data_IF_780198873065
#
_entry.id   IF_780198873065
#
_cell.length_a   1.000
_cell.length_b   1.000
_cell.length_c   1.000
_cell.angle_alpha   90.00
_cell.angle_beta   90.00
_cell.angle_gamma   90.00
#
_symmetry.space_group_name_H-M   'P 1'
#
loop_
_entity.id
_entity.type
_entity.pdbx_description
1 polymer ?
#
# COMPACT_ATOMS: atom_id res chain seq x y z
N UNK A 1 -19.14 -2.30 38.11
CA UNK A 1 -20.22 -1.94 37.23
C UNK A 1 -19.91 -0.79 36.39
N UNK A 2 -20.37 -0.48 35.38
CA UNK A 2 -20.75 0.41 35.01
C UNK A 2 -19.48 1.40 34.11
N UNK A 3 -19.41 0.59 32.71
CA UNK A 3 -18.94 1.80 31.68
C UNK A 3 -20.28 1.74 30.68
N UNK A 4 -20.59 3.55 31.07
CA UNK A 4 -21.49 4.34 29.78
C UNK A 4 -21.11 4.18 28.73
N UNK A 5 -21.57 3.39 27.97
CA UNK A 5 -21.26 3.27 26.45
C UNK A 5 -22.13 4.37 25.71
N UNK A 6 -21.61 5.90 25.39
CA UNK A 6 -22.07 6.99 24.93
C UNK A 6 -22.30 5.84 23.41
N UNK A 7 -23.42 5.67 23.47
CA UNK A 7 -24.07 5.51 21.81
C UNK A 7 -23.72 6.71 21.51
N UNK A 8 -23.29 7.05 20.01
CA UNK A 8 -23.21 8.09 19.40
C UNK A 8 -24.77 8.56 18.79
N UNK A 9 -25.23 9.14 19.18
CA UNK A 9 -26.73 10.13 18.63
C UNK A 9 -26.59 10.22 17.07
N UNK A 10 -26.96 9.17 16.16
CA UNK A 10 -26.99 9.61 14.94
C UNK A 10 -28.94 10.54 14.77
N UNK A 11 -28.32 11.71 14.59
CA UNK A 11 -29.53 12.51 14.21
C UNK A 11 -30.07 12.18 12.89
N UNK A 12 -30.97 11.45 13.07
CA UNK A 12 -31.85 11.67 11.78
C UNK A 12 -32.86 12.82 11.43
N UNK A 13 -32.37 13.92 10.54
CA UNK A 13 -33.09 15.05 10.18
C UNK A 13 -34.34 14.31 9.36
N UNK A 14 -35.30 13.98 9.44
CA UNK A 14 -36.25 13.58 8.28
C UNK A 14 -36.78 15.05 7.95
N UNK A 15 -36.48 15.42 6.54
CA UNK A 15 -36.75 16.39 6.09
C UNK A 15 -36.75 15.30 4.55
N UNK A 16 -38.27 16.04 3.87
CA UNK A 16 -39.23 15.34 2.86
C UNK A 16 -38.94 15.34 1.59
N UNK A 17 -37.69 15.21 1.50
CA UNK A 17 -36.69 15.02 -0.14
C UNK A 17 -35.58 14.73 -0.09
N UNK A 18 -35.44 13.39 -0.89
CA UNK A 18 -34.31 12.44 -1.22
C UNK A 18 -33.26 12.34 -0.12
N UNK A 19 -33.18 11.15 0.07
CA UNK A 19 -32.11 10.33 0.88
C UNK A 19 -31.00 10.83 -0.15
N UNK A 20 -30.48 11.72 0.52
CA UNK A 20 -28.72 11.72 -0.29
C UNK A 20 -28.34 11.68 1.05
N UNK A 21 -27.41 10.02 1.36
CA UNK A 21 -26.63 9.41 2.21
C UNK A 21 -24.81 10.17 1.70
N UNK A 22 -24.60 11.39 2.27
CA UNK A 22 -23.76 11.98 2.45
C UNK A 22 -22.60 11.34 3.00
N UNK A 23 -22.21 10.52 3.00
CA UNK A 23 -20.78 9.57 3.64
C UNK A 23 -19.81 10.44 3.52
N UNK A 24 -19.31 11.95 4.63
CA UNK A 24 -18.47 12.92 4.19
C UNK A 24 -17.54 11.77 5.13
N UNK A 25 -16.21 11.71 4.65
CA UNK A 25 -15.51 10.86 5.47
C UNK A 25 -14.52 11.95 6.01
N UNK A 26 -14.68 12.25 7.50
CA UNK A 26 -13.90 13.37 7.88
C UNK A 26 -12.28 13.10 8.53
N UNK A 27 -11.29 13.50 7.73
CA UNK A 27 -10.27 13.13 8.43
C UNK A 27 -9.75 13.95 9.53
N UNK A 28 -9.14 13.00 10.57
CA UNK A 28 -8.84 14.11 11.72
C UNK A 28 -7.59 14.89 11.75
N UNK A 29 -7.64 16.02 11.27
CA UNK A 29 -6.53 16.76 11.08
C UNK A 29 -6.19 17.35 12.98
N UNK A 30 -4.86 16.48 13.35
CA UNK A 30 -4.51 16.82 14.69
C UNK A 30 -3.61 17.72 14.55
N UNK A 31 -3.86 18.93 14.95
CA UNK A 31 -2.78 19.96 15.17
C UNK A 31 -1.77 19.48 16.16
N UNK A 32 -0.56 18.95 16.07
CA UNK A 32 0.12 18.50 17.16
C UNK A 32 1.13 20.15 17.21
N UNK A 33 0.92 20.21 18.88
CA UNK A 33 1.47 21.18 19.42
C UNK A 33 3.49 21.34 19.49
N UNK A 34 3.93 22.10 19.31
CA UNK A 34 5.18 22.82 19.07
C UNK A 34 6.09 21.74 20.18
N UNK A 35 6.33 20.83 20.81
CA UNK A 35 7.33 20.98 21.73
C UNK A 35 8.75 20.78 21.38
N UNK A 36 9.13 22.25 21.35
CA UNK A 36 11.17 22.28 21.11
C UNK A 36 12.19 21.82 22.41
N UNK A 37 13.01 21.01 21.92
CA UNK A 37 14.05 20.84 22.98
C UNK A 37 14.20 19.49 23.57
N UNK A 38 15.30 18.50 22.88
CA UNK A 38 15.76 17.40 23.49
C UNK A 38 16.57 16.79 22.01
N UNK A 39 17.95 17.52 22.32
CA UNK A 39 19.29 16.82 21.51
C UNK A 39 19.27 15.76 22.42
N UNK A 40 19.32 14.52 21.57
CA UNK A 40 20.46 13.47 21.86
C UNK A 40 20.38 12.36 20.49
N UNK A 41 21.91 11.67 20.35
CA UNK A 41 22.28 10.63 19.77
C UNK A 41 21.82 10.83 18.27
N UNK A 42 23.06 10.70 17.64
CA UNK A 42 22.65 10.03 16.27
C UNK A 42 22.26 8.63 16.16
N UNK A 43 20.99 7.86 15.90
CA UNK A 43 20.26 7.52 15.50
C UNK A 43 20.29 7.50 13.58
N UNK A 44 21.53 7.11 13.45
CA UNK A 44 21.51 7.08 11.89
C UNK A 44 21.63 5.28 11.62
N UNK A 45 20.36 5.31 10.39
CA UNK A 45 20.08 3.71 10.54
C UNK A 45 22.02 3.30 9.80
N UNK A 46 22.52 2.42 10.45
CA UNK A 46 23.89 1.50 9.83
C UNK A 46 23.58 0.69 8.98
N UNK A 47 23.60 1.58 7.85
CA UNK A 47 23.62 1.05 6.30
C UNK A 47 24.94 0.25 6.63
N UNK A 48 24.54 -1.01 6.69
CA UNK A 48 25.98 -1.91 6.21
C UNK A 48 26.45 -1.27 4.66
N UNK A 49 28.07 -0.94 4.51
CA UNK A 49 28.69 -0.54 3.65
C UNK A 49 28.84 -2.07 3.59
N UNK A 50 28.21 -2.73 2.21
CA UNK A 50 28.22 -3.25 1.72
C UNK A 50 29.47 -4.09 0.86
N UNK A 51 30.48 -4.06 1.42
CA UNK A 51 31.93 -4.34 0.55
C UNK A 51 32.10 -5.59 0.21
N UNK A 52 32.46 -6.11 -1.05
CA UNK A 52 32.82 -7.49 -1.54
C UNK A 52 31.92 -8.68 -1.78
N UNK A 53 31.68 -8.88 -3.13
CA UNK A 53 31.34 -10.25 -3.69
C UNK A 53 29.77 -10.21 -2.96
N UNK A 54 28.99 -10.68 -3.92
CA UNK A 54 27.43 -10.36 -3.68
C UNK A 54 27.67 -12.21 -3.80
N UNK A 55 27.63 -13.11 -2.82
CA UNK A 55 28.29 -14.39 -2.70
C UNK A 55 26.27 -14.82 -2.87
N UNK A 56 26.26 -15.51 -4.05
CA UNK A 56 25.08 -15.87 -4.53
C UNK A 56 24.59 -17.15 -3.65
N UNK A 57 25.31 -17.52 -2.48
CA UNK A 57 25.12 -18.32 -1.37
C UNK A 57 23.81 -17.95 -0.56
N UNK A 58 24.24 -16.10 0.46
CA UNK A 58 23.41 -16.51 1.34
C UNK A 58 22.61 -15.02 0.42
N UNK A 59 21.38 -14.78 1.53
CA UNK A 59 21.13 -13.53 1.97
C UNK A 59 21.24 -12.46 2.65
N UNK A 60 22.37 -11.56 2.59
CA UNK A 60 22.72 -10.58 2.86
C UNK A 60 22.10 -9.51 3.94
N UNK A 61 21.67 -9.41 5.10
CA UNK A 61 20.66 -8.44 5.59
C UNK A 61 19.22 -9.03 6.11
N UNK A 62 18.70 -10.52 5.72
CA UNK A 62 17.66 -10.84 5.98
C UNK A 62 17.50 -11.06 6.91
N UNK A 63 18.40 -11.53 8.18
CA UNK A 63 18.61 -11.59 9.97
C UNK A 63 18.54 -10.30 10.20
N UNK A 64 17.22 -10.25 11.39
CA UNK A 64 17.39 -9.49 12.18
C UNK A 64 17.72 -9.32 13.49
N UNK A 65 18.00 -10.50 13.83
CA UNK A 65 18.56 -11.09 15.06
C UNK A 65 20.03 -10.82 15.69
N UNK A 66 20.24 -10.50 16.66
CA UNK A 66 21.86 -10.34 16.88
C UNK A 66 22.90 -11.83 16.73
N UNK A 67 21.95 -12.76 17.18
CA UNK A 67 22.84 -13.81 16.99
C UNK A 67 22.35 -14.68 16.40
N UNK A 68 21.88 -14.19 15.08
CA UNK A 68 21.14 -15.08 13.78
C UNK A 68 22.34 -14.86 12.49
N UNK A 69 22.33 -15.91 11.76
CA UNK A 69 22.86 -16.00 10.55
C UNK A 69 21.86 -15.96 9.73
N UNK A 70 22.62 -15.17 8.44
CA UNK A 70 21.75 -14.95 7.30
C UNK A 70 20.91 -16.32 6.56
N UNK A 71 19.68 -16.11 6.16
CA UNK A 71 19.60 -17.74 5.17
C UNK A 71 19.94 -17.69 4.05
N UNK A 72 20.10 -18.68 4.03
CA UNK A 72 21.04 -19.65 2.68
C UNK A 72 19.84 -19.61 1.49
N UNK A 73 20.18 -19.13 -0.05
CA UNK A 73 19.70 -19.26 -0.83
C UNK A 73 19.66 -21.04 -1.92
N UNK A 74 18.30 -21.74 -1.47
CA UNK A 74 17.93 -23.16 -2.27
C UNK A 74 17.52 -23.02 -3.28
N UNK A 75 18.56 -24.43 -3.53
CA UNK A 75 17.98 -24.48 -5.13
C UNK A 75 16.61 -24.39 -5.38
N UNK A 76 16.39 -23.97 -6.98
CA UNK A 76 14.88 -23.54 -6.90
C UNK A 76 13.60 -24.28 -7.12
N UNK A 77 14.02 -25.62 -6.97
CA UNK A 77 13.29 -26.81 -7.26
C UNK A 77 12.65 -26.51 -4.92
N UNK A 78 12.97 -26.09 -4.08
CA UNK A 78 12.58 -25.56 -2.63
C UNK A 78 11.67 -24.80 -2.98
N UNK A 79 11.48 -24.05 -3.92
CA UNK A 79 10.64 -22.58 -3.83
C UNK A 79 9.47 -22.77 -4.33
N UNK A 80 8.45 -22.72 -3.93
CA UNK A 80 7.05 -22.38 -4.60
C UNK A 80 7.22 -22.15 -5.56
N UNK A 81 6.43 -22.48 -6.50
CA UNK A 81 6.16 -22.01 -8.31
C UNK A 81 5.34 -20.60 -8.33
N UNK A 82 4.67 -19.70 -7.44
CA UNK A 82 4.26 -18.87 -7.38
C UNK A 82 5.65 -17.76 -7.47
N UNK A 83 6.25 -18.26 -6.99
CA UNK A 83 7.59 -17.23 -7.02
C UNK A 83 7.99 -16.82 -8.22
N UNK A 84 8.43 -17.61 -9.27
CA UNK A 84 8.30 -17.47 -10.54
C UNK A 84 7.38 -16.22 -11.55
N UNK A 85 6.44 -16.49 -10.96
CA UNK A 85 5.28 -15.41 -11.71
C UNK A 85 5.24 -14.06 -11.11
N UNK A 86 6.06 -14.05 -9.91
CA UNK A 86 6.35 -12.47 -9.89
C UNK A 86 6.81 -11.72 -11.06
N UNK A 87 7.95 -12.36 -11.20
CA UNK A 87 8.54 -11.40 -12.24
C UNK A 87 8.00 -11.29 -13.57
N UNK A 88 6.88 -11.95 -13.88
CA UNK A 88 5.44 -11.78 -15.11
C UNK A 88 5.38 -10.48 -15.25
N UNK A 89 5.61 -9.87 -16.49
CA UNK A 89 5.02 -8.39 -16.47
C UNK A 89 3.88 -8.65 -17.16
N UNK A 90 2.73 -8.71 -15.74
CA UNK A 90 1.57 -7.96 -15.59
C UNK A 90 1.30 -7.23 -17.04
N UNK A 91 -0.19 -7.80 -17.65
CA UNK A 91 -0.34 -6.96 -18.56
C UNK A 91 -1.12 -5.06 -19.01
N UNK A 92 -0.50 -4.51 -19.68
CA UNK A 92 -1.03 -3.26 -19.65
C UNK A 92 -1.91 -3.06 -19.85
N UNK A 93 -2.24 -1.49 -19.88
CA UNK A 93 -3.64 -0.77 -19.04
C UNK A 93 -4.38 -0.94 -20.88
N UNK A 94 -3.44 -0.62 -21.57
CA UNK A 94 -4.18 -0.49 -23.56
C UNK A 94 -4.58 -1.81 -23.39
N UNK A 95 -3.87 -3.11 -23.35
CA UNK A 95 -4.24 -4.51 -23.32
C UNK A 95 -5.39 -4.85 -23.04
N UNK A 96 -5.20 -4.18 -21.49
CA UNK A 96 -6.60 -4.81 -20.98
C UNK A 96 -8.18 -3.96 -21.70
N UNK A 97 -7.66 -1.98 -21.73
CA UNK A 97 -8.62 -2.05 -22.84
C UNK A 97 -9.47 -2.60 -23.84
N UNK A 98 -8.19 -3.42 -24.38
CA UNK A 98 -8.68 -4.08 -25.99
C UNK A 98 -9.32 -5.05 -25.95
N UNK A 99 -9.27 -5.41 -24.78
CA UNK A 99 -10.31 -7.19 -24.50
C UNK A 99 -11.40 -7.18 -24.12
N UNK A 100 -12.34 -7.75 -24.05
CA UNK A 100 -13.88 -7.57 -23.51
C UNK A 100 -13.73 -8.05 -22.07
N UNK A 101 -14.08 -7.05 -21.17
CA UNK A 101 -14.20 -7.06 -19.79
C UNK A 101 -15.02 -8.28 -19.42
N UNK A 102 -15.85 -8.74 -20.21
CA UNK A 102 -16.82 -9.82 -19.78
C UNK A 102 -16.29 -11.09 -19.70
N UNK A 103 -14.75 -11.36 -20.53
CA UNK A 103 -14.83 -12.90 -20.64
C UNK A 103 -13.34 -12.72 -20.43
N UNK A 104 -12.77 -11.87 -19.51
CA UNK A 104 -11.61 -11.42 -18.71
C UNK A 104 -11.46 -12.52 -17.83
N UNK A 105 -10.37 -13.01 -17.42
CA UNK A 105 -10.18 -13.45 -16.19
C UNK A 105 -10.06 -12.58 -15.03
N UNK A 106 -10.26 -13.04 -13.66
CA UNK A 106 -11.11 -12.01 -12.60
C UNK A 106 -9.56 -11.36 -11.74
N UNK A 107 -8.51 -11.66 -12.50
CA UNK A 107 -7.25 -11.07 -11.94
C UNK A 107 -6.78 -9.78 -12.82
N UNK A 108 -7.06 -10.42 -14.01
CA UNK A 108 -6.91 -9.32 -15.10
C UNK A 108 -8.26 -7.69 -15.25
N UNK A 109 -9.26 -8.11 -14.73
CA UNK A 109 -10.64 -7.42 -14.30
C UNK A 109 -10.14 -6.43 -13.13
N UNK A 110 -9.39 -7.13 -12.18
CA UNK A 110 -8.79 -6.45 -10.36
C UNK A 110 -8.15 -5.31 -11.26
N UNK A 111 -7.00 -5.95 -11.93
CA UNK A 111 -6.19 -5.48 -12.44
C UNK A 111 -6.78 -4.00 -13.26
N UNK A 112 -7.58 -4.09 -14.52
CA UNK A 112 -8.20 -3.20 -15.02
C UNK A 112 -8.89 -1.93 -14.18
N UNK A 113 -9.64 -2.25 -13.25
CA UNK A 113 -10.00 -1.40 -12.43
C UNK A 113 -8.89 -0.40 -11.57
N UNK A 114 -8.39 -0.76 -11.46
CA UNK A 114 -7.41 -0.12 -10.51
C UNK A 114 -6.59 0.57 -11.43
N UNK A 115 -5.95 0.05 -12.61
CA UNK A 115 -5.38 1.60 -13.31
C UNK A 115 -6.44 2.37 -14.25
N UNK A 116 -7.12 2.18 -14.30
CA UNK A 116 -8.25 2.92 -14.85
C UNK A 116 -8.77 3.77 -13.91
N UNK A 117 -8.74 3.13 -12.36
CA UNK A 117 -8.98 4.68 -11.09
C UNK A 117 -7.80 5.22 -11.08
N UNK A 118 -6.23 4.70 -11.69
CA UNK A 118 -5.44 5.54 -11.39
C UNK A 118 -5.12 6.31 -12.75
N UNK A 119 -5.56 6.25 -13.60
CA UNK A 119 -5.06 7.23 -15.10
C UNK A 119 -6.55 8.04 -14.28
N UNK A 120 -7.56 7.97 -13.72
CA UNK A 120 -8.26 9.22 -14.11
C UNK A 120 -7.95 10.18 -12.85
N UNK A 121 -7.04 9.78 -12.10
CA UNK A 121 -7.11 10.15 -10.64
C UNK A 121 -5.89 11.16 -11.33
N UNK A 122 -5.01 10.42 -12.00
CA UNK A 122 -3.69 11.51 -12.72
C UNK A 122 -4.51 12.53 -13.67
N UNK A 123 -5.46 12.36 -14.23
CA UNK A 123 -5.82 13.43 -15.52
C UNK A 123 -6.26 14.37 -14.42
N UNK A 124 -7.21 13.85 -13.42
CA UNK A 124 -7.66 15.44 -12.37
C UNK A 124 -6.58 16.03 -11.58
N UNK A 125 -5.75 15.17 -11.14
CA UNK A 125 -4.62 15.83 -10.76
C UNK A 125 -3.72 16.97 -11.65
N UNK A 126 -3.21 16.43 -12.97
CA UNK A 126 -2.68 17.07 -13.99
C UNK A 126 -3.70 18.46 -14.15
N UNK A 127 -5.27 18.65 -14.15
CA UNK A 127 -6.12 19.49 -14.67
C UNK A 127 -5.82 20.38 -13.79
N UNK A 128 -6.03 19.56 -12.30
CA UNK A 128 -5.72 20.94 -10.93
C UNK A 128 -4.79 21.57 -10.98
N UNK A 129 -3.59 20.80 -10.95
CA UNK A 129 -2.13 21.69 -10.75
C UNK A 129 -1.66 22.83 -11.96
N UNK A 130 -2.70 22.55 -13.27
CA UNK A 130 -2.42 23.75 -13.71
C UNK A 130 -2.97 24.83 -14.04
N UNK A 131 -3.96 24.71 -12.82
CA UNK A 131 -5.18 26.01 -12.24
C UNK A 131 -5.22 26.52 -11.20
#
# INVERSE_FOLDING_TARGET
>A
MAMNHVRLIRSITISKEAIAVVCRRSYSSGKAKKGSKGSATSDAPKASLLSKEVKSTAVVGANILKDGADPQILPDSEYPDWLWHLIDKRTALSELRRKNIESLPYEDLKRFVKLDNRARIKENNSIKAKN
#
